data_IF_752992473243
#
_entry.id   IF_752992473243
#
_cell.length_a   1.000
_cell.length_b   1.000
_cell.length_c   1.000
_cell.angle_alpha   90.00
_cell.angle_beta   90.00
_cell.angle_gamma   90.00
#
_symmetry.space_group_name_H-M   'P 1'
#
loop_
_entity.id
_entity.type
_entity.pdbx_description
1 polymer ?
#
# COMPACT_ATOMS: atom_id res chain seq x y z
N UNK A 1 -43.40 54.74 2.47
CA UNK A 1 -43.29 53.33 2.14
C UNK A 1 -41.47 52.94 1.90
N UNK A 2 -40.63 52.44 2.76
CA UNK A 2 -39.64 52.38 2.40
C UNK A 2 -39.47 50.77 2.61
N UNK A 3 -39.41 49.41 1.89
CA UNK A 3 -39.61 48.38 2.15
C UNK A 3 -37.59 47.85 1.12
N UNK A 4 -36.93 48.14 2.04
CA UNK A 4 -35.26 47.14 1.73
C UNK A 4 -35.69 46.16 0.95
N UNK A 5 -35.99 46.43 -0.52
CA UNK A 5 -35.50 45.01 -1.81
C UNK A 5 -33.63 44.37 -1.63
N UNK A 6 -33.38 43.78 -1.29
CA UNK A 6 -32.22 43.43 -1.57
C UNK A 6 -32.50 42.89 -2.40
N UNK A 7 -31.55 43.39 -3.88
CA UNK A 7 -31.26 43.83 -5.56
C UNK A 7 -30.85 41.85 -5.34
N UNK A 8 -31.19 41.30 -6.09
CA UNK A 8 -30.77 39.62 -6.34
C UNK A 8 -29.60 40.37 -7.02
N UNK A 9 -27.93 40.17 -6.74
CA UNK A 9 -27.21 40.11 -7.24
C UNK A 9 -26.42 39.47 -8.79
N UNK A 10 -27.52 39.28 -9.19
CA UNK A 10 -27.43 38.42 -10.89
C UNK A 10 -26.56 39.45 -11.55
N UNK A 11 -25.29 39.75 -11.59
CA UNK A 11 -24.56 40.33 -12.47
C UNK A 11 -25.20 39.52 -13.54
N UNK A 12 -25.49 41.17 -14.97
CA UNK A 12 -25.56 40.46 -15.78
C UNK A 12 -23.89 40.20 -16.63
N UNK A 13 -23.83 39.13 -16.85
CA UNK A 13 -22.04 39.02 -17.58
C UNK A 13 -22.10 38.72 -18.92
N UNK A 14 -21.14 39.47 -19.63
CA UNK A 14 -21.06 39.22 -21.38
C UNK A 14 -21.04 37.72 -21.47
N UNK A 15 -21.10 37.63 -22.73
CA UNK A 15 -21.27 36.06 -23.33
C UNK A 15 -19.54 35.65 -23.29
N UNK A 16 -18.04 36.58 -23.73
CA UNK A 16 -17.04 36.66 -23.03
C UNK A 16 -16.68 36.44 -21.77
N UNK A 17 -17.48 36.69 -20.68
CA UNK A 17 -17.04 36.38 -19.34
C UNK A 17 -17.49 34.96 -18.82
N UNK A 18 -18.56 35.04 -19.37
CA UNK A 18 -18.99 33.64 -19.46
C UNK A 18 -18.30 32.32 -19.86
N UNK A 19 -17.64 32.34 -21.05
CA UNK A 19 -16.56 31.73 -21.05
C UNK A 19 -15.16 31.38 -21.00
N UNK A 20 -15.28 33.08 -19.92
CA UNK A 20 -14.12 32.98 -19.23
C UNK A 20 -14.12 32.32 -17.95
N UNK A 21 -14.82 32.44 -17.32
CA UNK A 21 -15.49 31.60 -16.21
C UNK A 21 -15.39 30.37 -16.53
N UNK A 22 -16.18 29.58 -17.16
CA UNK A 22 -16.44 28.67 -17.90
C UNK A 22 -14.86 27.89 -18.07
N UNK A 23 -14.19 28.32 -18.82
CA UNK A 23 -12.69 27.73 -19.23
C UNK A 23 -11.92 27.67 -17.85
N UNK A 24 -12.03 29.03 -16.42
CA UNK A 24 -11.44 28.69 -15.43
C UNK A 24 -11.76 27.46 -14.30
N UNK A 25 -13.26 27.40 -14.64
CA UNK A 25 -13.89 26.19 -13.62
C UNK A 25 -13.60 25.03 -14.32
N UNK A 26 -13.31 24.74 -15.65
CA UNK A 26 -12.86 23.35 -15.98
C UNK A 26 -10.96 23.61 -15.73
N UNK A 27 -10.13 24.26 -16.01
CA UNK A 27 -8.64 24.20 -15.49
C UNK A 27 -9.05 23.63 -14.11
N UNK A 28 -9.66 24.50 -12.92
CA UNK A 28 -9.96 24.33 -11.77
C UNK A 28 -10.15 22.53 -11.45
N UNK A 29 -10.92 21.98 -12.24
CA UNK A 29 -11.19 20.56 -11.82
C UNK A 29 -10.00 20.08 -12.47
N UNK A 30 -9.57 20.37 -13.69
CA UNK A 30 -8.48 19.84 -14.34
C UNK A 30 -7.31 19.37 -13.63
N UNK A 31 -7.11 20.62 -12.78
CA UNK A 31 -6.05 20.93 -11.88
C UNK A 31 -6.10 19.91 -10.12
N UNK A 32 -7.32 20.00 -10.01
CA UNK A 32 -7.93 19.06 -8.57
C UNK A 32 -7.86 17.62 -9.34
N UNK A 33 -8.50 17.01 -10.33
CA UNK A 33 -7.69 16.00 -10.79
C UNK A 33 -6.34 15.21 -10.74
N UNK A 34 -5.82 16.51 -11.33
CA UNK A 34 -4.37 15.86 -11.58
C UNK A 34 -3.47 16.08 -10.63
N UNK A 35 -4.44 16.58 -9.74
CA UNK A 35 -2.96 16.76 -7.92
C UNK A 35 -3.70 15.32 -6.81
N UNK A 36 -5.26 15.15 -7.30
CA UNK A 36 -5.98 13.75 -6.78
C UNK A 36 -5.02 12.32 -7.51
N UNK A 37 -4.62 12.35 -8.34
CA UNK A 37 -4.50 11.39 -9.12
C UNK A 37 -2.84 11.11 -8.60
N UNK A 38 -1.46 12.21 -8.41
CA UNK A 38 -0.34 12.40 -8.02
C UNK A 38 -0.46 11.59 -6.86
N UNK A 39 -1.42 12.35 -6.05
CA UNK A 39 -1.85 11.98 -4.45
C UNK A 39 -2.18 10.34 -4.60
N UNK A 40 -2.46 9.72 -5.13
CA UNK A 40 -3.12 8.42 -5.42
C UNK A 40 -1.84 7.63 -6.02
N UNK A 41 -1.08 7.72 -7.24
CA UNK A 41 -0.28 7.61 -7.35
C UNK A 41 1.35 7.19 -6.47
N UNK A 42 1.24 8.26 -5.71
CA UNK A 42 2.33 8.60 -4.36
C UNK A 42 1.95 7.02 -3.28
N UNK A 43 0.75 7.06 -3.25
CA UNK A 43 -0.18 6.32 -1.81
C UNK A 43 0.09 5.03 -2.49
N UNK A 44 -0.23 4.43 -3.91
CA UNK A 44 -0.20 3.19 -4.27
C UNK A 44 1.61 3.06 -4.17
N UNK A 45 2.29 4.15 -4.68
CA UNK A 45 3.99 3.59 -4.66
C UNK A 45 4.33 3.50 -3.46
N UNK A 46 4.02 4.11 -2.26
CA UNK A 46 4.51 3.58 -1.26
C UNK A 46 4.00 2.69 -0.38
N UNK A 47 2.55 1.73 -1.16
CA UNK A 47 1.77 0.90 -0.29
C UNK A 47 2.42 -0.05 -0.95
N UNK A 48 3.33 -1.40 -0.50
CA UNK A 48 4.20 -2.20 -0.90
C UNK A 48 3.09 -3.24 -0.81
N UNK A 49 1.70 -3.04 -0.55
CA UNK A 49 0.74 -4.18 -0.36
C UNK A 49 -0.45 -3.98 -0.83
N UNK A 50 -1.06 -3.37 -1.87
CA UNK A 50 -2.47 -2.81 -2.14
C UNK A 50 -2.53 -3.75 -3.52
N UNK A 51 -1.56 -5.13 -4.07
CA UNK A 51 -2.12 -5.60 -5.00
C UNK A 51 -2.57 -6.97 -4.51
N UNK A 52 -3.21 -7.52 -3.09
CA UNK A 52 -3.68 -8.33 -2.50
C UNK A 52 -4.66 -9.02 -3.19
N UNK A 53 -5.50 -8.34 -3.96
CA UNK A 53 -7.00 -8.92 -4.48
C UNK A 53 -5.82 -9.72 -6.01
N UNK A 54 -5.07 -8.70 -6.89
CA UNK A 54 -4.40 -9.63 -8.00
C UNK A 54 -3.17 -9.69 -7.78
N UNK A 55 -2.78 -10.65 -6.69
CA UNK A 55 -1.58 -11.43 -6.39
C UNK A 55 -1.42 -12.39 -7.72
N UNK A 56 -0.47 -12.39 -8.49
CA UNK A 56 -0.17 -12.99 -9.73
C UNK A 56 0.53 -14.16 -8.48
N UNK A 57 -0.14 -15.76 -9.48
CA UNK A 57 0.40 -17.05 -8.43
C UNK A 57 1.71 -17.11 -8.59
N UNK A 58 2.93 -17.02 -8.13
CA UNK A 58 4.14 -16.92 -8.24
C UNK A 58 4.76 -18.24 -7.72
N UNK A 59 4.68 -19.44 -9.11
CA UNK A 59 6.02 -20.73 -8.94
C UNK A 59 7.31 -20.30 -8.38
N UNK A 60 7.72 -21.03 -7.00
CA UNK A 60 8.84 -21.04 -6.61
C UNK A 60 9.60 -22.41 -7.03
N UNK A 61 10.47 -22.17 -8.27
CA UNK A 61 11.23 -23.85 -8.72
C UNK A 61 12.30 -23.76 -7.93
N UNK A 62 12.68 -24.92 -6.80
CA UNK A 62 14.08 -25.23 -6.64
C UNK A 62 14.83 -26.26 -7.84
N UNK A 63 15.73 -26.07 -7.80
CA UNK A 63 17.04 -26.83 -8.07
C UNK A 63 17.64 -27.70 -7.36
N UNK A 64 17.62 -28.85 -7.94
CA UNK A 64 18.31 -30.01 -6.98
C UNK A 64 19.19 -31.13 -7.89
N UNK A 65 20.42 -31.70 -7.09
CA UNK A 65 21.12 -32.25 -7.89
C UNK A 65 20.83 -33.92 -8.24
N UNK A 66 20.21 -34.19 -7.79
CA UNK A 66 19.99 -35.65 -7.21
C UNK A 66 18.40 -35.82 -7.48
N UNK A 67 17.88 -37.06 -8.23
CA UNK A 67 16.61 -37.53 -7.86
C UNK A 67 16.23 -37.94 -5.81
N UNK A 68 17.37 -38.28 -5.50
CA UNK A 68 16.79 -38.84 -3.73
C UNK A 68 16.72 -37.48 -3.06
N UNK A 69 17.37 -36.55 -3.77
CA UNK A 69 16.76 -35.26 -3.09
C UNK A 69 15.97 -34.34 -3.69
N UNK A 70 15.23 -34.81 -4.27
CA UNK A 70 13.78 -34.61 -4.72
C UNK A 70 12.61 -35.40 -3.69
N UNK A 71 12.90 -36.12 -3.77
CA UNK A 71 11.99 -36.91 -3.19
C UNK A 71 11.92 -36.45 -1.47
N UNK A 72 13.03 -36.19 -0.58
CA UNK A 72 13.33 -35.88 0.62
C UNK A 72 13.16 -34.50 1.01
N UNK A 73 12.98 -33.45 -0.48
CA UNK A 73 12.88 -32.09 -0.41
C UNK A 73 11.67 -31.60 0.61
N UNK A 74 11.96 -30.69 1.51
CA UNK A 74 11.25 -30.30 2.43
C UNK A 74 11.95 -28.59 2.27
N UNK A 75 10.84 -27.87 1.97
CA UNK A 75 11.09 -26.37 1.46
C UNK A 75 11.06 -25.73 2.90
N UNK A 76 9.93 -26.47 4.34
CA UNK A 76 10.63 -25.74 5.46
C UNK A 76 12.16 -26.02 5.88
N UNK A 77 12.63 -26.67 5.80
CA UNK A 77 14.31 -27.47 5.80
C UNK A 77 15.38 -26.36 5.20
N UNK A 78 14.80 -26.43 3.64
CA UNK A 78 15.82 -25.84 3.12
C UNK A 78 15.65 -23.91 3.06
N UNK A 79 14.97 -23.41 3.32
CA UNK A 79 14.92 -22.37 3.63
C UNK A 79 14.95 -21.72 5.15
N UNK A 80 15.05 -22.68 6.09
CA UNK A 80 15.38 -22.59 7.66
C UNK A 80 14.37 -21.97 7.96
N UNK A 81 13.25 -21.63 7.94
CA UNK A 81 12.13 -20.90 7.69
C UNK A 81 11.08 -21.84 8.81
N UNK A 82 10.37 -20.87 9.90
CA UNK A 82 9.36 -21.23 10.31
C UNK A 82 8.26 -22.05 9.81
N UNK A 83 7.15 -23.37 9.88
CA UNK A 83 5.63 -23.37 8.80
C UNK A 83 5.51 -22.51 8.53
N UNK A 84 4.72 -21.45 9.52
CA UNK A 84 4.14 -20.45 9.26
C UNK A 84 4.49 -19.38 8.46
N UNK A 85 5.41 -19.37 7.84
CA UNK A 85 5.97 -18.56 7.66
C UNK A 85 6.60 -19.13 5.80
N UNK A 86 6.34 -19.69 5.30
CA UNK A 86 6.40 -20.56 4.37
C UNK A 86 5.25 -20.13 3.31
N UNK A 87 4.59 -19.74 3.35
CA UNK A 87 3.00 -19.56 2.57
C UNK A 87 3.14 -17.77 2.29
N UNK A 88 3.80 -17.36 2.87
CA UNK A 88 4.16 -15.68 2.63
C UNK A 88 4.97 -15.70 1.22
N UNK A 89 4.76 -14.51 0.61
CA UNK A 89 5.66 -14.23 -0.06
C UNK A 89 6.88 -13.46 0.12
N UNK A 90 6.94 -12.39 1.34
CA UNK A 90 8.18 -11.66 1.47
C UNK A 90 8.20 -12.07 2.79
N UNK A 91 9.43 -11.59 3.40
CA UNK A 91 9.78 -11.69 4.69
C UNK A 91 9.44 -13.07 5.41
N UNK A 92 10.23 -13.92 4.62
CA UNK A 92 10.62 -15.60 5.17
C UNK A 92 11.89 -15.42 6.12
N UNK A 93 11.91 -15.01 7.69
CA UNK A 93 12.34 -14.67 7.91
C UNK A 93 13.31 -15.99 8.48
N UNK A 94 14.78 -16.41 8.70
CA UNK A 94 15.22 -17.75 9.35
C UNK A 94 14.61 -17.68 10.61
N UNK A 95 15.04 -18.88 11.40
CA UNK A 95 14.55 -18.91 12.78
C UNK A 95 15.85 -18.28 13.52
N UNK A 96 16.97 -18.23 12.95
CA UNK A 96 18.04 -17.59 13.47
C UNK A 96 18.07 -16.32 13.67
N UNK A 97 17.49 -15.60 12.50
CA UNK A 97 17.02 -14.11 12.53
C UNK A 97 15.82 -14.18 13.19
N UNK A 98 14.82 -14.72 13.57
CA UNK A 98 14.04 -14.62 14.72
C UNK A 98 13.99 -15.18 15.68
N UNK A 99 15.47 -15.12 16.23
CA UNK A 99 16.06 -15.39 17.72
C UNK A 99 17.05 -13.84 18.02
N UNK A 100 17.66 -13.34 16.93
CA UNK A 100 18.30 -12.66 16.81
C UNK A 100 17.72 -10.96 16.90
N UNK A 101 16.47 -11.22 16.56
CA UNK A 101 15.26 -9.87 16.67
C UNK A 101 14.53 -10.03 17.82
N UNK A 102 15.38 -9.03 18.49
CA UNK A 102 14.60 -8.15 20.27
C UNK A 102 13.07 -7.78 19.49
N UNK A 103 12.27 -8.41 19.28
CA UNK A 103 11.10 -7.80 18.98
C UNK A 103 10.43 -6.87 20.44
N UNK A 104 10.63 -5.88 21.01
CA UNK A 104 9.93 -4.92 21.95
C UNK A 104 8.61 -4.48 21.17
N UNK A 105 7.61 -5.92 21.51
CA UNK A 105 6.34 -5.17 21.25
C UNK A 105 5.49 -5.15 22.23
N UNK A 106 4.90 -3.84 22.53
CA UNK A 106 4.01 -4.08 24.32
C UNK A 106 2.76 -4.86 23.59
N UNK A 107 1.99 -5.49 24.56
CA UNK A 107 0.96 -6.35 24.37
C UNK A 107 -0.32 -6.42 23.35
N UNK A 108 -0.60 -4.61 23.88
CA UNK A 108 -1.25 -4.02 22.73
C UNK A 108 -1.27 -4.01 21.07
N UNK A 109 0.28 -3.97 20.89
CA UNK A 109 0.47 -3.74 19.68
C UNK A 109 0.21 -5.60 19.29
N UNK A 110 0.47 -6.62 19.63
CA UNK A 110 0.31 -7.45 19.65
C UNK A 110 -0.64 -8.03 18.78
N UNK A 111 -2.01 -7.75 19.53
CA UNK A 111 -3.22 -7.81 18.88
C UNK A 111 -3.76 -7.71 17.87
N UNK A 112 -3.02 -6.17 17.29
CA UNK A 112 -3.45 -5.19 16.15
C UNK A 112 -2.40 -5.88 14.76
N UNK A 113 -0.97 -6.86 15.53
CA UNK A 113 -0.29 -7.69 14.74
C UNK A 113 -0.57 -9.02 14.11
N UNK A 114 -1.65 -9.65 14.90
CA UNK A 114 -2.27 -10.96 14.55
C UNK A 114 -3.20 -11.00 13.23
N UNK A 115 -3.66 -10.00 13.09
CA UNK A 115 -4.73 -9.64 12.30
C UNK A 115 -4.22 -8.58 11.44
N UNK A 116 -2.94 -7.80 11.33
CA UNK A 116 -2.61 -6.98 9.73
C UNK A 116 -0.83 -7.98 9.51
N UNK A 117 -1.37 -8.62 8.42
CA UNK A 117 0.11 -8.64 7.94
C UNK A 117 1.18 -7.96 7.58
N UNK A 118 0.35 -6.58 7.33
CA UNK A 118 0.99 -5.28 6.95
C UNK A 118 2.22 -4.70 7.86
N UNK A 119 1.87 -5.23 8.98
CA UNK A 119 2.07 -3.75 9.88
C UNK A 119 3.54 -4.94 10.55
N UNK A 120 3.64 -5.96 10.43
CA UNK A 120 4.90 -7.05 10.86
C UNK A 120 6.14 -7.03 9.58
N UNK A 121 5.46 -6.42 8.03
CA UNK A 121 6.33 -6.14 7.04
C UNK A 121 7.23 -5.13 7.36
N UNK A 122 6.57 -3.67 7.67
CA UNK A 122 7.03 -2.53 7.97
C UNK A 122 7.79 -2.87 9.32
N UNK A 123 7.25 -3.16 10.08
CA UNK A 123 8.42 -3.25 11.53
C UNK A 123 9.64 -3.95 11.45
N UNK A 124 9.32 -5.32 10.35
CA UNK A 124 10.99 -5.28 9.92
C UNK A 124 11.60 -5.01 8.59
N UNK A 125 10.93 -4.04 7.91
CA UNK A 125 11.63 -3.11 7.23
C UNK A 125 12.72 -1.91 7.89
N UNK A 126 11.71 -1.20 9.32
CA UNK A 126 12.37 -0.37 9.81
C UNK A 126 13.58 -0.86 10.61
N UNK A 127 13.45 -2.30 10.70
CA UNK A 127 14.51 -3.07 12.54
C UNK A 127 15.53 -3.11 11.17
N UNK A 128 15.94 -3.93 10.04
CA UNK A 128 16.41 -4.63 9.19
C UNK A 128 17.07 -4.44 8.36
N UNK A 129 16.72 -2.63 7.79
CA UNK A 129 17.20 -1.88 6.86
C UNK A 129 17.77 -0.86 7.50
N UNK A 130 19.35 -0.99 7.75
CA UNK A 130 19.83 0.79 7.92
C UNK A 130 20.07 0.74 6.19
#
# INVERSE_FOLDING_TARGET
NGVHSLKKKYKEYSEDQLKLMQTQDLKYIKYKHQMERKKIDKLQTSSHLIDSEYRPSHSHIFFVDSQKQVEKFDPVKQMRTHPSLINRRSNRLTIEQLKSTKFNIDEEQINVFSNDETFFFLLLKTKFII
#
